data_IF_796369517459
#
_entry.id   IF_796369517459
#
_cell.length_a   1.000
_cell.length_b   1.000
_cell.length_c   1.000
_cell.angle_alpha   90.00
_cell.angle_beta   90.00
_cell.angle_gamma   90.00
#
_symmetry.space_group_name_H-M   'P 1'
#
loop_
_entity.id
_entity.type
_entity.pdbx_description
1 polymer ?
#
# COMPACT_ATOMS: atom_id res chain seq x y z
N UNK A 1 -29.40 9.09 2.85
CA UNK A 1 -28.80 7.13 2.50
C UNK A 1 -27.85 7.79 0.77
N UNK A 2 -26.40 8.07 1.52
CA UNK A 2 -25.42 7.89 0.40
C UNK A 2 -24.93 6.86 -0.44
N UNK A 3 -25.26 6.30 -2.10
CA UNK A 3 -25.39 5.55 -2.51
C UNK A 3 -23.69 5.04 -2.46
N UNK A 4 -23.39 4.28 -1.95
CA UNK A 4 -21.88 3.68 -2.25
C UNK A 4 -21.70 3.58 -3.13
N UNK A 5 -20.30 3.95 -3.21
CA UNK A 5 -19.46 3.72 -5.26
C UNK A 5 -19.49 2.39 -5.48
N UNK A 6 -20.63 2.53 -6.83
CA UNK A 6 -21.00 1.47 -7.51
C UNK A 6 -19.93 0.89 -8.61
N UNK A 7 -19.56 -0.49 -8.33
CA UNK A 7 -18.57 -1.11 -9.04
C UNK A 7 -17.59 -0.72 -9.91
N UNK A 8 -18.18 0.33 -10.79
CA UNK A 8 -17.64 1.08 -11.67
C UNK A 8 -16.86 2.68 -11.49
N UNK A 9 -16.84 2.62 -10.48
CA UNK A 9 -16.11 3.65 -9.75
C UNK A 9 -15.07 3.05 -8.74
N UNK A 10 -15.45 1.87 -8.73
CA UNK A 10 -14.25 1.54 -7.42
C UNK A 10 -12.90 0.87 -7.67
N UNK A 11 -12.35 1.21 -9.26
CA UNK A 11 -11.44 0.48 -9.47
C UNK A 11 -10.78 2.07 -10.51
N UNK A 12 -9.58 2.00 -10.62
CA UNK A 12 -8.69 3.27 -11.27
C UNK A 12 -7.21 2.51 -11.29
N UNK A 13 -6.56 3.44 -12.48
CA UNK A 13 -4.83 3.36 -12.63
C UNK A 13 -4.50 4.15 -11.31
N UNK A 14 -3.67 2.98 -10.69
CA UNK A 14 -2.84 3.65 -9.73
C UNK A 14 -1.44 4.64 -9.83
N UNK A 15 -1.26 5.49 -9.59
CA UNK A 15 -0.35 6.82 -10.27
C UNK A 15 0.30 6.52 -9.43
N UNK A 16 0.92 6.32 -7.96
CA UNK A 16 1.24 6.50 -6.62
C UNK A 16 1.18 6.09 -5.82
N UNK A 17 2.00 5.63 -4.60
CA UNK A 17 1.47 5.86 -3.05
C UNK A 17 2.66 6.54 -2.08
N UNK A 18 2.47 6.26 -0.90
CA UNK A 18 3.41 6.78 0.22
C UNK A 18 3.39 6.42 1.34
N UNK A 19 3.93 5.79 1.73
CA UNK A 19 3.46 4.80 3.42
C UNK A 19 4.58 5.84 4.32
N UNK A 20 3.41 6.49 5.55
CA UNK A 20 5.15 6.89 6.74
C UNK A 20 4.44 6.47 7.87
N UNK A 21 5.46 5.84 8.87
CA UNK A 21 5.07 5.92 10.34
C UNK A 21 4.15 7.15 11.16
N UNK A 22 3.18 6.64 12.02
CA UNK A 22 2.36 7.66 12.39
C UNK A 22 1.66 7.14 14.04
N UNK A 23 3.02 7.08 14.52
CA UNK A 23 2.73 6.20 16.13
C UNK A 23 3.11 4.72 16.10
N UNK A 24 1.56 4.39 16.57
CA UNK A 24 1.62 2.78 16.15
C UNK A 24 0.63 2.82 14.84
N UNK A 25 0.53 3.48 14.03
CA UNK A 25 -0.16 3.26 12.81
C UNK A 25 0.68 3.45 11.88
N UNK A 26 0.61 3.07 10.37
CA UNK A 26 0.90 3.11 9.42
C UNK A 26 0.11 4.38 8.58
N UNK A 27 0.24 5.51 8.56
CA UNK A 27 -0.41 6.51 7.31
C UNK A 27 0.29 5.86 5.64
N UNK A 28 -0.87 5.55 5.31
CA UNK A 28 -0.71 4.93 3.78
C UNK A 28 -1.78 6.19 2.63
N UNK A 29 -1.12 7.12 2.12
CA UNK A 29 -1.63 7.32 0.55
C UNK A 29 -1.53 6.90 -0.38
N UNK A 30 -2.94 7.02 -1.00
CA UNK A 30 -3.07 6.36 -2.21
C UNK A 30 -3.21 7.19 -3.11
N UNK A 31 -2.93 7.38 -4.70
CA UNK A 31 -3.31 8.17 -6.00
C UNK A 31 -3.98 7.49 -6.97
N UNK A 32 -5.08 7.84 -7.51
CA UNK A 32 -5.42 7.05 -8.58
C UNK A 32 -6.21 7.69 -9.74
N UNK A 33 -6.29 7.11 -10.60
CA UNK A 33 -7.20 8.01 -11.56
C UNK A 33 -8.22 6.94 -12.21
N UNK A 34 -9.10 7.54 -12.94
CA UNK A 34 -10.32 6.87 -14.26
C UNK A 34 -9.94 7.28 -15.66
N UNK A 35 -9.34 8.16 -15.60
CA UNK A 35 -9.22 8.99 -17.00
C UNK A 35 -7.16 9.20 -16.80
N UNK A 36 -7.53 9.95 -18.29
CA UNK A 36 -5.98 10.40 -18.36
C UNK A 36 -5.91 11.42 -17.61
N UNK A 37 -4.47 11.73 -16.75
CA UNK A 37 -4.83 12.81 -16.31
C UNK A 37 -3.76 14.37 -17.17
N UNK A 38 -4.60 14.91 -17.06
CA UNK A 38 -4.18 16.27 -17.56
C UNK A 38 -4.41 17.38 -16.52
N UNK A 39 -5.30 17.16 -15.71
CA UNK A 39 -4.35 18.17 -14.78
C UNK A 39 -4.83 18.18 -12.90
N UNK A 40 -4.37 18.22 -11.78
CA UNK A 40 -4.59 17.99 -10.38
C UNK A 40 -5.85 16.99 -9.84
N UNK A 41 -7.05 17.73 -10.40
CA UNK A 41 -8.18 17.37 -10.18
C UNK A 41 -8.47 15.88 -10.64
N UNK A 42 -8.16 15.31 -11.58
CA UNK A 42 -8.29 14.02 -12.02
C UNK A 42 -7.60 13.07 -10.88
N UNK A 43 -6.74 13.74 -10.24
CA UNK A 43 -6.56 12.84 -9.20
C UNK A 43 -7.18 12.27 -7.87
N UNK A 44 -7.51 11.09 -7.79
CA UNK A 44 -8.30 10.86 -6.62
C UNK A 44 -7.14 10.52 -5.38
N UNK A 45 -7.12 11.09 -4.36
CA UNK A 45 -6.22 10.62 -3.37
C UNK A 45 -7.23 9.94 -2.36
N UNK A 46 -6.62 8.54 -1.72
CA UNK A 46 -7.05 7.87 -0.53
C UNK A 46 -6.12 8.05 0.37
N UNK A 47 -6.35 8.04 1.56
CA UNK A 47 -5.75 8.15 3.42
C UNK A 47 -6.01 7.72 3.93
N UNK A 48 -5.54 6.49 4.40
CA UNK A 48 -5.87 5.25 5.01
C UNK A 48 -4.69 5.36 6.29
N UNK A 49 -5.29 4.98 7.58
CA UNK A 49 -4.63 4.88 8.90
C UNK A 49 -4.39 3.59 9.34
N UNK A 50 -3.41 2.24 9.10
CA UNK A 50 -3.62 1.08 9.67
C UNK A 50 -3.27 0.93 10.83
N UNK A 51 -3.35 -0.55 11.52
CA UNK A 51 -1.90 -0.51 12.17
C UNK A 51 -1.36 -1.54 11.60
N UNK A 52 0.03 -1.60 12.16
CA UNK A 52 1.18 -2.20 11.75
C UNK A 52 0.71 -4.00 11.18
N UNK A 53 -0.23 -4.65 11.81
CA UNK A 53 -0.64 -6.19 11.76
C UNK A 53 -1.56 -5.55 10.38
N UNK A 54 -2.78 -4.54 9.76
CA UNK A 54 -3.39 -4.44 8.59
C UNK A 54 -2.50 -4.26 7.32
N UNK A 55 -1.51 -3.63 7.53
CA UNK A 55 -0.74 -3.08 6.45
C UNK A 55 0.27 -4.52 6.07
N UNK A 56 1.08 -5.73 7.18
CA UNK A 56 1.62 -6.43 6.81
C UNK A 56 0.34 -7.69 6.03
N UNK A 57 -1.30 -7.54 6.31
CA UNK A 57 -2.19 -8.57 5.82
C UNK A 57 -2.11 -7.54 4.39
N UNK A 58 -2.52 -6.47 4.29
CA UNK A 58 -2.18 -5.86 2.92
C UNK A 58 -1.60 -6.32 1.70
N UNK A 59 -0.04 -6.10 2.92
CA UNK A 59 0.89 -6.48 1.79
C UNK A 59 1.34 -7.79 1.30
N UNK A 60 1.08 -9.01 2.19
CA UNK A 60 0.88 -9.97 1.62
C UNK A 60 -0.23 -10.65 0.96
N UNK A 61 -1.25 -10.07 1.18
CA UNK A 61 -2.60 -10.13 -0.19
C UNK A 61 -2.14 -9.78 -1.40
N UNK A 62 -1.38 -8.77 -1.58
CA UNK A 62 -0.88 -8.01 -2.69
C UNK A 62 0.38 -8.98 -3.18
N UNK A 63 1.05 -9.34 -2.68
CA UNK A 63 2.49 -10.66 -2.92
C UNK A 63 1.36 -11.87 -3.61
N UNK A 64 0.56 -12.19 -2.51
CA UNK A 64 0.02 -13.45 -3.38
C UNK A 64 -1.04 -13.30 -4.57
N UNK A 65 -1.72 -12.45 -4.74
CA UNK A 65 -2.02 -11.66 -5.99
C UNK A 65 -1.53 -11.71 -6.91
N UNK A 66 0.20 -10.84 -7.18
CA UNK A 66 0.90 -10.80 -7.84
C UNK A 66 1.87 -12.50 -8.43
N UNK A 67 1.54 -13.33 -7.73
CA UNK A 67 2.26 -14.81 -7.76
C UNK A 67 3.56 -14.55 -7.54
N UNK A 68 3.65 -13.78 -6.02
CA UNK A 68 5.59 -13.34 -5.81
C UNK A 68 5.72 -13.46 -4.23
N UNK A 69 6.18 -13.75 -3.91
CA UNK A 69 6.75 -14.10 -2.15
C UNK A 69 7.19 -12.69 -1.15
N UNK A 70 7.04 -12.36 -0.18
CA UNK A 70 7.32 -11.35 0.34
C UNK A 70 8.43 -11.46 0.39
N UNK A 71 9.33 -10.47 0.30
CA UNK A 71 11.15 -10.15 0.43
C UNK A 71 11.57 -10.80 1.60
N UNK A 72 12.01 -11.68 1.68
CA UNK A 72 12.67 -12.28 3.11
C UNK A 72 13.64 -11.34 3.47
N UNK A 73 13.41 -10.53 4.76
CA UNK A 73 14.49 -9.84 5.67
C UNK A 73 15.54 -10.23 5.05
N UNK A 74 16.28 -9.04 4.61
CA UNK A 74 17.44 -9.29 5.31
C UNK A 74 17.93 -9.75 6.92
N UNK A 75 18.45 -10.51 7.34
CA UNK A 75 19.29 -10.52 8.64
C UNK A 75 20.32 -10.08 7.93
N UNK A 76 20.79 -9.04 8.69
CA UNK A 76 22.23 -8.73 8.96
C UNK A 76 23.11 -9.85 9.26
N UNK A 77 24.37 -10.21 7.83
CA UNK A 77 25.05 -11.04 8.41
C UNK A 77 26.33 -10.85 9.33
N UNK A 78 26.42 -9.97 10.08
CA UNK A 78 27.44 -9.35 11.04
C UNK A 78 27.49 -9.94 12.40
N UNK A 79 26.49 -10.38 13.21
CA UNK A 79 26.35 -11.17 14.31
C UNK A 79 26.36 -12.80 14.18
N UNK A 80 26.41 -13.68 12.46
CA UNK A 80 26.81 -14.69 12.52
C UNK A 80 28.09 -15.23 12.43
N UNK A 81 29.32 -13.91 12.37
CA UNK A 81 30.66 -13.97 11.81
C UNK A 81 31.40 -14.28 13.28
N UNK A 82 30.78 -13.74 14.17
CA UNK A 82 31.61 -13.78 16.02
C UNK A 82 31.07 -14.84 17.08
N UNK A 83 30.56 -15.97 16.50
CA UNK A 83 30.57 -17.42 16.86
C UNK A 83 31.38 -18.11 16.18
N UNK A 84 32.11 -18.22 15.25
CA UNK A 84 32.92 -19.46 14.65
C UNK A 84 34.39 -19.49 15.25
#
# INVERSE_FOLDING_TARGET
MGQGPTDKDAFGMLLGWRADPAGEKIALLMQSTSKVVDSSEDVREYRYFMTKQQAIQLGNYLYELAGETAPKRRTSGFFTRLFR
#
